data_IF_709619439543
#
_entry.id   IF_709619439543
#
_cell.length_a   1.000
_cell.length_b   1.000
_cell.length_c   1.000
_cell.angle_alpha   90.00
_cell.angle_beta   90.00
_cell.angle_gamma   90.00
#
_symmetry.space_group_name_H-M   'P 1'
#
loop_
_entity.id
_entity.type
_entity.pdbx_description
1 polymer ?
#
# COMPACT_ATOMS: atom_id res chain seq x y z
N UNK A 1 -8.04 -0.45 4.94
CA UNK A 1 -8.33 0.57 4.02
C UNK A 1 -6.97 1.36 3.76
N UNK A 2 -6.35 1.86 5.03
CA UNK A 2 -5.32 3.17 4.83
C UNK A 2 -4.19 2.22 4.36
N UNK A 3 -4.00 1.01 5.09
CA UNK A 3 -2.80 0.47 4.88
C UNK A 3 -2.46 0.31 3.70
N UNK A 4 -3.38 -0.92 3.01
CA UNK A 4 -3.68 -1.32 1.87
C UNK A 4 -3.02 0.12 0.59
N UNK A 5 -4.25 0.93 1.09
CA UNK A 5 -3.92 2.44 0.33
C UNK A 5 -2.13 2.96 0.27
N UNK A 6 -1.85 2.81 1.41
CA UNK A 6 -0.56 3.22 1.41
C UNK A 6 0.68 2.31 1.07
N UNK A 7 0.88 1.13 0.86
CA UNK A 7 1.32 0.35 -0.13
C UNK A 7 1.05 -0.02 -1.35
N UNK A 8 -0.49 0.57 -1.49
CA UNK A 8 -0.22 1.17 -2.97
C UNK A 8 0.13 2.21 -3.45
N UNK A 9 0.40 2.93 -2.66
CA UNK A 9 0.91 4.64 -2.94
C UNK A 9 2.16 4.26 -3.34
N UNK A 10 3.14 3.53 -2.38
CA UNK A 10 4.58 2.91 -2.05
C UNK A 10 4.68 2.21 -3.78
N UNK A 11 4.16 1.16 -3.99
CA UNK A 11 4.08 0.45 -5.38
C UNK A 11 4.38 1.15 -6.31
N UNK A 12 3.53 2.35 -6.63
CA UNK A 12 3.79 2.77 -7.54
C UNK A 12 4.52 4.21 -7.91
N UNK A 13 5.18 4.95 -6.41
CA UNK A 13 5.68 5.92 -6.24
C UNK A 13 6.92 5.91 -6.04
N UNK A 14 7.52 4.66 -4.75
CA UNK A 14 8.45 4.56 -4.18
C UNK A 14 9.29 3.22 -4.12
N UNK A 15 8.42 2.52 -4.47
CA UNK A 15 9.09 1.00 -3.97
C UNK A 15 9.86 0.65 -5.33
N UNK A 16 11.21 0.77 -5.41
CA UNK A 16 11.71 -0.01 -6.80
C UNK A 16 12.92 -0.95 -6.87
N UNK A 17 12.66 -2.06 -7.63
CA UNK A 17 13.64 -2.84 -7.53
C UNK A 17 14.35 -2.99 -8.96
N UNK A 18 15.59 -3.49 -8.08
CA UNK A 18 16.71 -2.65 -8.88
C UNK A 18 17.55 -4.00 -9.12
N UNK A 19 17.48 -4.70 -10.52
CA UNK A 19 18.49 -5.84 -10.76
C UNK A 19 19.63 -5.72 -12.26
N UNK A 20 20.72 -6.19 -11.59
CA UNK A 20 21.81 -6.60 -12.85
C UNK A 20 21.12 -7.00 -13.70
N UNK A 21 21.85 -7.19 -15.09
CA UNK A 21 21.49 -7.97 -16.57
C UNK A 21 21.95 -9.28 -16.32
N UNK A 22 22.33 -10.01 -15.18
CA UNK A 22 22.84 -11.44 -14.80
C UNK A 22 21.49 -11.42 -13.98
N UNK A 23 20.73 -10.82 -13.39
CA UNK A 23 19.48 -11.11 -12.67
C UNK A 23 19.92 -11.11 -10.62
N UNK A 24 20.51 -10.22 -10.39
CA UNK A 24 21.22 -9.77 -9.09
C UNK A 24 20.53 -8.65 -8.97
N UNK A 25 19.49 -8.96 -7.58
CA UNK A 25 18.88 -8.15 -6.67
C UNK A 25 20.12 -7.02 -6.12
N UNK A 26 20.08 -5.26 -6.71
CA UNK A 26 20.79 -4.50 -5.87
C UNK A 26 19.84 -4.10 -4.84
N UNK A 27 19.02 -3.88 -4.77
CA UNK A 27 17.95 -2.90 -3.82
C UNK A 27 17.80 -4.30 -2.54
N UNK A 28 18.79 -3.87 -1.87
CA UNK A 28 18.51 -5.58 -1.25
C UNK A 28 18.68 -4.79 0.28
N UNK A 29 17.44 -5.17 1.14
CA UNK A 29 17.24 -4.06 2.80
C UNK A 29 16.76 -2.78 2.11
N UNK A 30 16.41 -2.11 3.72
CA UNK A 30 16.03 -0.87 3.83
C UNK A 30 16.69 0.29 3.47
N UNK A 31 17.96 0.44 3.28
CA UNK A 31 18.88 1.25 2.42
C UNK A 31 18.58 1.56 1.77
N UNK A 32 17.99 0.90 0.44
CA UNK A 32 17.87 0.76 -0.65
C UNK A 32 16.83 0.47 -1.70
N UNK A 33 16.03 -0.23 -0.75
CA UNK A 33 14.70 -0.67 -0.73
C UNK A 33 13.89 0.22 0.05
N UNK A 34 12.97 1.48 -0.54
CA UNK A 34 11.84 2.64 0.38
C UNK A 34 10.77 2.03 0.07
N UNK A 35 10.58 1.23 1.34
CA UNK A 35 8.81 1.79 1.49
C UNK A 35 8.19 3.28 2.00
N UNK A 36 7.45 3.10 1.94
CA UNK A 36 6.36 4.58 2.64
C UNK A 36 6.52 4.35 3.87
N UNK A 37 7.00 5.67 4.64
CA UNK A 37 7.33 6.22 5.96
C UNK A 37 6.47 7.42 6.54
N UNK A 38 6.25 7.90 7.76
CA UNK A 38 5.47 8.65 8.20
C UNK A 38 5.38 10.03 7.18
N UNK A 39 6.67 10.32 6.73
CA UNK A 39 6.52 11.51 6.14
C UNK A 39 5.52 11.39 4.54
N UNK A 40 5.77 10.09 4.55
CA UNK A 40 4.95 10.07 2.66
C UNK A 40 3.94 9.72 2.73
N UNK A 41 2.78 9.64 4.00
CA UNK A 41 1.67 9.82 3.82
C UNK A 41 1.11 10.93 3.62
N UNK A 42 0.03 11.30 3.13
CA UNK A 42 -0.92 12.53 2.71
C UNK A 42 -1.18 12.65 4.18
N UNK A 43 -0.67 14.16 4.06
CA UNK A 43 -1.46 15.42 5.30
C UNK A 43 -2.90 15.11 5.64
N UNK A 44 -3.74 15.15 4.66
CA UNK A 44 -5.10 15.07 4.82
C UNK A 44 -5.61 13.82 4.19
N UNK A 45 -6.03 12.90 5.22
CA UNK A 45 -6.21 11.03 4.76
C UNK A 45 -7.66 10.70 5.57
N UNK A 46 -8.92 11.08 4.66
CA UNK A 46 -10.00 10.97 4.93
C UNK A 46 -10.41 9.41 4.72
N UNK A 47 -11.24 8.94 5.18
CA UNK A 47 -11.55 7.42 5.29
C UNK A 47 -13.10 7.33 5.56
N UNK A 48 -14.33 7.09 4.95
CA UNK A 48 -15.63 7.13 5.63
C UNK A 48 -15.91 5.93 4.75
N UNK A 49 -16.62 4.53 5.46
CA UNK A 49 -17.54 3.57 5.30
C UNK A 49 -18.81 3.94 4.58
N UNK A 50 -19.38 3.40 3.54
CA UNK A 50 -21.25 3.51 2.89
C UNK A 50 -22.04 3.20 3.60
N UNK A 51 -22.50 4.28 4.16
CA UNK A 51 -23.39 3.76 4.95
C UNK A 51 -24.92 2.66 4.61
N UNK A 52 -25.52 2.31 5.07
CA UNK A 52 -26.62 1.26 4.37
C UNK A 52 -26.73 0.35 3.78
N UNK A 53 -24.83 -0.25 3.33
CA UNK A 53 -24.69 -0.73 2.75
C UNK A 53 -24.90 -2.56 2.78
N UNK A 54 -26.16 -3.00 2.93
CA UNK A 54 -26.40 -4.21 3.48
C UNK A 54 -25.86 -5.11 2.44
N UNK A 55 -25.51 -6.79 2.49
CA UNK A 55 -24.61 -6.85 2.05
C UNK A 55 -25.20 -9.13 2.19
N UNK A 56 -26.30 -9.23 1.83
CA UNK A 56 -27.25 -10.48 2.17
C UNK A 56 -26.33 -11.68 1.82
N UNK A 57 -25.18 -11.94 0.99
CA UNK A 57 -24.47 -12.74 0.99
C UNK A 57 -23.64 -13.38 1.79
N UNK A 58 -23.44 -12.50 2.72
CA UNK A 58 -22.03 -12.47 4.00
C UNK A 58 -22.63 -12.23 5.24
N UNK A 59 -22.25 -13.47 6.25
CA UNK A 59 -22.15 -13.54 7.70
C UNK A 59 -22.26 -11.49 8.17
N UNK A 60 -23.27 -11.56 8.77
CA UNK A 60 -23.63 -10.38 9.48
C UNK A 60 -23.76 -9.12 8.89
N UNK A 61 -23.92 -9.27 6.79
CA UNK A 61 -24.17 -8.25 6.14
C UNK A 61 -22.51 -7.34 6.18
N UNK A 62 -21.15 -8.03 6.30
CA UNK A 62 -19.81 -7.47 5.81
C UNK A 62 -19.50 -7.79 4.80
N UNK A 63 -18.16 -7.55 4.30
CA UNK A 63 -17.12 -7.61 3.11
C UNK A 63 -15.94 -7.69 3.25
#
# INVERSE_FOLDING_TARGET
>A
IEGAFTQGLGLYTMEELKFSPSGVLYTRGPGQYKIPSFCDVPLKFNVYLLAGSSNPHAIYSSK
#
